data_IF_912196327878
#
_entry.id   IF_912196327878
#
_cell.length_a   1.000
_cell.length_b   1.000
_cell.length_c   1.000
_cell.angle_alpha   90.00
_cell.angle_beta   90.00
_cell.angle_gamma   90.00
#
_symmetry.space_group_name_H-M   'P 1'
#
loop_
_entity.id
_entity.type
_entity.pdbx_description
1 polymer ?
#
# COMPACT_ATOMS: atom_id res chain seq x y z
N UNK A 1 -2.29 19.01 -5.75
CA UNK A 1 -3.13 19.18 -6.59
C UNK A 1 -4.31 20.22 -5.95
N UNK A 2 -5.25 20.84 -6.89
CA UNK A 2 -5.89 21.04 -6.16
C UNK A 2 -7.36 20.62 -5.36
N UNK A 3 -7.70 21.28 -4.55
CA UNK A 3 -9.52 20.86 -4.15
C UNK A 3 -10.21 20.33 -4.67
N UNK A 4 -10.26 20.84 -5.78
CA UNK A 4 -11.43 19.76 -7.07
C UNK A 4 -11.22 18.51 -7.74
N UNK A 5 -9.76 18.84 -8.15
CA UNK A 5 -8.76 17.00 -8.63
C UNK A 5 -9.20 16.59 -7.37
N UNK A 6 -8.97 16.64 -6.38
CA UNK A 6 -8.71 15.83 -5.19
C UNK A 6 -9.93 15.57 -4.71
N UNK A 7 -11.22 16.31 -4.27
CA UNK A 7 -12.54 15.68 -4.18
C UNK A 7 -13.06 14.90 -5.34
N UNK A 8 -13.05 14.92 -6.73
CA UNK A 8 -13.19 14.68 -7.71
C UNK A 8 -12.82 12.82 -7.42
N UNK A 9 -11.39 12.55 -7.32
CA UNK A 9 -10.76 11.76 -7.34
C UNK A 9 -11.43 10.87 -5.83
N UNK A 10 -11.46 11.00 -4.90
CA UNK A 10 -11.71 10.54 -3.73
C UNK A 10 -13.46 10.78 -3.88
N UNK A 11 -13.97 11.51 -4.11
CA UNK A 11 -15.53 10.65 -4.28
C UNK A 11 -16.14 9.98 -5.45
N UNK A 12 -15.48 9.70 -6.47
CA UNK A 12 -15.36 9.14 -7.60
C UNK A 12 -14.83 6.90 -6.57
N UNK A 13 -13.68 7.19 -6.20
CA UNK A 13 -13.20 6.44 -5.47
C UNK A 13 -14.05 5.83 -4.96
N UNK A 14 -14.55 6.29 -3.78
CA UNK A 14 -15.56 6.22 -2.42
C UNK A 14 -16.42 5.44 -3.24
N UNK A 15 -17.28 6.06 -4.01
CA UNK A 15 -19.04 5.80 -4.87
C UNK A 15 -18.16 4.72 -5.36
N UNK A 16 -17.16 4.11 -6.07
CA UNK A 16 -16.45 2.71 -6.54
C UNK A 16 -16.79 1.37 -5.62
N UNK A 17 -16.41 2.16 -4.26
CA UNK A 17 -15.40 0.80 -3.50
C UNK A 17 -17.02 0.55 -2.66
N UNK A 18 -17.64 1.73 -2.50
CA UNK A 18 -19.06 1.35 -2.11
C UNK A 18 -20.50 0.39 -3.21
N UNK A 19 -20.19 0.69 -4.67
CA UNK A 19 -20.30 -0.23 -5.33
C UNK A 19 -19.90 -1.55 -5.42
N UNK A 20 -18.82 -1.62 -5.08
CA UNK A 20 -18.14 -2.80 -5.05
C UNK A 20 -18.27 -3.72 -3.36
N UNK A 21 -19.51 -2.97 -2.72
CA UNK A 21 -19.88 -3.22 -1.02
C UNK A 21 -18.88 -3.28 -0.36
N UNK A 22 -17.68 -2.76 -0.25
CA UNK A 22 -16.68 -2.21 0.64
C UNK A 22 -16.96 -0.98 1.73
N UNK A 23 -17.20 -1.66 3.01
CA UNK A 23 -17.73 -0.43 3.84
C UNK A 23 -17.23 0.36 4.22
N UNK A 24 -17.54 1.39 3.47
CA UNK A 24 -17.03 2.96 3.47
C UNK A 24 -17.66 3.27 4.36
N UNK A 25 -17.11 4.04 5.71
CA UNK A 25 -17.72 5.09 6.78
C UNK A 25 -17.42 6.73 5.93
N UNK A 26 -17.97 7.54 6.89
CA UNK A 26 -17.94 8.86 6.38
C UNK A 26 -16.41 9.45 6.64
N UNK A 27 -15.92 8.59 7.95
CA UNK A 27 -14.56 9.87 8.56
C UNK A 27 -13.28 9.32 7.69
N UNK A 28 -13.36 8.05 6.92
CA UNK A 28 -12.59 7.00 5.92
C UNK A 28 -12.41 8.21 4.46
N UNK A 29 -13.52 9.07 4.46
CA UNK A 29 -13.09 9.69 3.01
C UNK A 29 -12.80 11.07 3.58
N UNK A 30 -11.19 11.40 3.75
CA UNK A 30 -11.01 12.49 3.83
C UNK A 30 -9.33 12.85 3.48
N UNK A 31 -8.93 14.25 3.51
CA UNK A 31 -7.96 14.49 3.14
C UNK A 31 -6.69 13.87 2.95
N UNK A 32 -6.18 12.26 4.04
CA UNK A 32 -5.36 11.33 3.80
C UNK A 32 -5.39 10.44 2.89
N UNK A 33 -6.73 9.93 2.39
CA UNK A 33 -7.14 8.73 1.70
C UNK A 33 -6.41 8.78 0.58
N UNK A 34 -6.35 10.11 -0.36
CA UNK A 34 -5.32 10.44 -1.39
C UNK A 34 -4.27 10.40 -1.38
N UNK A 35 -3.11 9.69 -1.49
CA UNK A 35 -1.68 9.94 -1.52
C UNK A 35 -0.81 10.07 -2.85
N UNK A 36 -0.21 10.76 -2.50
CA UNK A 36 0.81 11.15 -3.86
C UNK A 36 2.08 10.96 -2.82
N UNK A 37 3.38 10.42 -3.39
CA UNK A 37 4.25 9.25 -2.92
C UNK A 37 5.65 10.09 -3.39
N UNK A 38 5.78 11.80 -2.76
CA UNK A 38 6.74 12.68 -3.18
C UNK A 38 6.32 13.84 -3.99
N UNK A 39 6.75 15.06 -3.95
CA UNK A 39 6.14 15.82 -5.08
C UNK A 39 6.86 16.32 -6.11
N UNK A 40 7.49 15.38 -6.61
CA UNK A 40 7.62 14.73 -8.41
C UNK A 40 6.14 14.16 -8.64
N UNK A 41 5.92 13.27 -7.50
CA UNK A 41 4.66 12.73 -8.09
C UNK A 41 3.46 13.43 -8.48
N UNK A 42 2.97 14.93 -8.60
CA UNK A 42 1.77 15.78 -8.43
C UNK A 42 2.04 15.84 -9.72
N UNK A 43 2.92 15.77 -10.82
CA UNK A 43 3.10 15.68 -12.27
C UNK A 43 1.57 14.40 -12.98
N UNK A 44 1.27 14.00 -12.23
CA UNK A 44 0.63 12.67 -12.06
C UNK A 44 -1.00 13.83 -12.41
N UNK A 45 -1.66 14.77 -12.43
CA UNK A 45 -2.37 15.71 -12.24
C UNK A 45 -2.45 16.62 -13.66
N UNK A 46 -1.50 16.59 -14.36
CA UNK A 46 -1.33 17.42 -14.92
C UNK A 46 -2.05 17.18 -16.67
N UNK A 47 -1.99 15.61 -16.27
CA UNK A 47 -2.77 15.05 -17.91
C UNK A 47 -3.81 14.25 -17.37
N UNK A 48 -4.18 14.27 -15.69
CA UNK A 48 -5.50 13.16 -14.72
C UNK A 48 -4.96 12.03 -14.55
N UNK A 49 -5.91 11.38 -13.98
CA UNK A 49 -5.50 9.83 -13.67
C UNK A 49 -5.77 8.62 -14.69
N UNK A 50 -6.31 9.53 -15.41
CA UNK A 50 -7.12 8.66 -16.49
C UNK A 50 -5.81 8.61 -17.90
N UNK A 51 -4.29 9.40 -17.50
CA UNK A 51 -3.78 9.33 -18.79
C UNK A 51 -2.59 8.20 -18.95
N UNK A 52 -2.98 7.28 -18.12
CA UNK A 52 -2.28 5.75 -18.41
C UNK A 52 -1.04 6.10 -17.56
N UNK A 53 -0.17 7.33 -17.99
CA UNK A 53 1.02 7.59 -17.62
C UNK A 53 1.60 6.90 -15.88
N UNK A 54 2.64 6.51 -15.85
CA UNK A 54 3.52 6.01 -14.38
C UNK A 54 3.82 7.21 -13.72
N UNK A 55 2.76 6.67 -12.47
CA UNK A 55 3.69 7.76 -11.50
C UNK A 55 2.62 6.84 -10.13
N UNK A 56 3.08 7.11 -8.89
CA UNK A 56 3.61 6.84 -7.58
C UNK A 56 2.44 7.61 -7.08
N UNK A 57 0.61 6.85 -6.96
CA UNK A 57 -0.27 7.68 -6.56
C UNK A 57 -1.31 6.60 -6.09
N UNK A 58 -2.11 6.34 -4.83
CA UNK A 58 -2.97 6.10 -5.04
C UNK A 58 -4.07 6.21 -4.16
N UNK A 59 -5.13 5.80 -3.79
CA UNK A 59 -6.26 6.07 -2.22
C UNK A 59 -6.12 4.70 -1.81
N UNK A 60 -6.36 4.77 -0.39
CA UNK A 60 -6.90 4.02 0.86
C UNK A 60 -8.04 4.27 1.44
N UNK A 61 -8.61 3.28 1.23
CA UNK A 61 -9.97 3.45 2.80
C UNK A 61 -9.67 2.22 3.22
N UNK A 62 -8.94 2.71 4.48
CA UNK A 62 -8.80 1.49 5.86
C UNK A 62 -10.10 1.48 6.43
N UNK A 63 -10.60 0.58 7.09
CA UNK A 63 -11.88 -0.05 7.47
C UNK A 63 -11.94 -0.50 9.01
N UNK A 64 -10.61 -1.15 8.94
CA UNK A 64 -10.16 -1.55 10.30
C UNK A 64 -8.40 -1.28 10.61
N UNK A 65 -8.04 -1.04 11.62
CA UNK A 65 -7.02 -1.62 11.90
C UNK A 65 -6.77 -1.67 13.68
N UNK A 66 -7.18 -2.99 13.96
CA UNK A 66 -7.32 -3.46 14.94
C UNK A 66 -5.62 -3.80 15.88
N UNK A 67 -5.61 -3.43 16.87
CA UNK A 67 -4.57 -3.36 17.68
C UNK A 67 -3.91 -4.81 18.09
N UNK A 68 -5.58 -5.42 18.44
CA UNK A 68 -5.52 -6.99 18.93
C UNK A 68 -4.84 -7.47 20.05
N UNK A 69 -4.61 -6.35 21.05
CA UNK A 69 -3.67 -6.37 22.23
C UNK A 69 -4.42 -6.91 23.47
N UNK A 70 -5.58 -6.73 23.41
CA UNK A 70 -6.74 -6.94 24.40
C UNK A 70 -6.94 -8.45 24.66
N UNK A 71 -6.77 -8.99 25.96
CA UNK A 71 -6.59 -10.33 26.17
C UNK A 71 -5.23 -10.90 25.94
N UNK A 72 -4.24 -10.52 25.52
CA UNK A 72 -3.05 -10.93 25.17
C UNK A 72 -1.91 -10.94 26.46
N UNK A 73 -1.38 -12.50 26.39
CA UNK A 73 -0.86 -12.20 27.84
C UNK A 73 0.58 -11.67 27.79
N UNK A 74 0.87 -10.72 29.11
CA UNK A 74 1.20 -9.82 28.85
C UNK A 74 3.14 -10.65 28.61
N UNK A 75 3.43 -11.30 28.86
CA UNK A 75 4.27 -12.06 28.28
C UNK A 75 4.41 -12.23 26.45
N UNK A 76 3.78 -11.68 25.89
CA UNK A 76 3.76 -11.44 24.47
C UNK A 76 3.82 -9.96 23.68
N UNK A 77 3.65 -8.89 24.99
CA UNK A 77 3.88 -7.76 24.56
C UNK A 77 4.87 -7.45 23.60
N UNK A 78 6.06 -7.98 23.19
CA UNK A 78 7.41 -7.69 22.56
C UNK A 78 7.09 -7.74 21.30
N UNK A 79 6.12 -9.11 21.15
CA UNK A 79 5.80 -9.77 19.39
C UNK A 79 4.44 -9.16 18.82
N UNK A 80 3.68 -8.57 20.18
CA UNK A 80 2.18 -7.98 19.25
C UNK A 80 2.30 -7.26 18.23
N UNK A 81 3.72 -5.88 18.30
CA UNK A 81 3.52 -5.28 17.00
C UNK A 81 3.64 -6.08 15.45
N UNK A 82 4.05 -6.94 15.51
CA UNK A 82 4.05 -8.31 14.03
C UNK A 82 2.33 -8.66 14.39
N UNK A 83 1.35 -8.77 15.15
CA UNK A 83 -0.09 -9.29 15.20
C UNK A 83 -0.92 -8.08 15.02
N UNK A 84 -1.96 -8.17 15.08
CA UNK A 84 -3.32 -7.28 14.67
C UNK A 84 -3.87 -7.07 13.30
N UNK A 85 -4.88 -6.37 13.65
CA UNK A 85 -5.85 -6.69 12.19
C UNK A 85 -6.09 -5.36 11.30
N UNK A 86 -5.83 -5.28 9.92
CA UNK A 86 -5.39 -4.03 8.75
C UNK A 86 -6.40 -4.53 8.13
N UNK A 87 -7.48 -4.28 7.87
CA UNK A 87 -8.18 -3.92 6.49
C UNK A 87 -8.48 -2.69 5.84
N UNK A 88 -8.15 -3.13 4.50
CA UNK A 88 -7.71 -1.73 3.41
C UNK A 88 -8.64 -2.09 2.42
N UNK A 89 -9.19 -0.73 1.66
CA UNK A 89 -9.34 -1.09 0.30
C UNK A 89 -8.37 -0.21 -0.59
N UNK A 90 -7.82 -0.81 -1.58
CA UNK A 90 -6.76 0.30 -2.10
C UNK A 90 -6.86 0.20 -3.55
N UNK A 91 -7.08 1.68 -4.19
CA UNK A 91 -7.72 1.94 -5.42
C UNK A 91 -6.64 2.77 -6.75
N UNK A 92 -6.20 1.90 -7.25
CA UNK A 92 -4.78 2.26 -8.33
C UNK A 92 -5.37 3.01 -9.71
N UNK A 93 -5.36 3.83 -10.34
CA UNK A 93 -5.41 4.30 -11.79
C UNK A 93 -4.53 3.19 -12.91
N UNK A 94 -5.15 3.47 -13.89
CA UNK A 94 -4.04 2.43 -14.96
C UNK A 94 -3.22 3.73 -15.01
N UNK A 95 -1.44 2.65 -15.10
CA UNK A 95 -0.10 3.14 -15.04
C UNK A 95 0.29 3.31 -13.88
N UNK A 96 -0.91 3.70 -13.05
CA UNK A 96 -0.15 4.03 -11.68
C UNK A 96 0.20 3.26 -10.52
N UNK A 97 1.32 3.11 -9.71
CA UNK A 97 1.88 2.25 -8.85
C UNK A 97 1.57 2.37 -7.29
N UNK A 98 1.57 1.65 -6.05
CA UNK A 98 1.86 1.78 -4.83
C UNK A 98 3.59 1.40 -5.11
N UNK A 99 4.05 2.43 -4.82
CA UNK A 99 5.70 2.26 -4.69
C UNK A 99 6.55 0.56 -4.08
N UNK A 100 7.74 1.26 -4.51
CA UNK A 100 8.69 0.05 -3.79
C UNK A 100 9.29 0.49 -2.09
N UNK A 101 8.57 -0.55 -1.15
CA UNK A 101 8.68 -0.60 0.03
C UNK A 101 8.60 -1.72 0.53
N UNK A 102 8.98 -2.02 1.71
CA UNK A 102 9.02 -3.14 2.60
C UNK A 102 8.36 -2.61 4.15
N UNK A 103 7.46 -3.62 4.77
CA UNK A 103 7.69 -3.81 6.08
C UNK A 103 8.34 -4.42 7.16
N UNK A 104 8.79 -3.97 8.38
CA UNK A 104 9.92 -4.70 9.12
C UNK A 104 8.67 -5.59 9.65
N UNK A 105 7.69 -5.34 10.14
CA UNK A 105 6.28 -5.89 11.03
C UNK A 105 4.97 -6.26 10.29
N UNK A 106 4.61 -5.76 8.69
CA UNK A 106 3.80 -5.78 8.54
C UNK A 106 3.49 -7.12 7.47
N UNK A 107 3.13 -7.97 7.67
CA UNK A 107 2.14 -9.25 6.29
C UNK A 107 1.21 -8.64 6.28
N UNK A 108 1.18 -8.71 4.90
CA UNK A 108 -0.18 -8.48 4.03
C UNK A 108 -0.64 -9.62 3.37
N UNK A 109 -1.68 -9.62 2.63
CA UNK A 109 -2.59 -10.13 2.10
C UNK A 109 -3.80 -9.55 0.69
N UNK A 110 -3.41 -9.81 -0.36
CA UNK A 110 -4.22 -9.28 -1.43
C UNK A 110 -5.24 -10.55 -2.33
N UNK A 111 -6.54 -9.26 -2.18
CA UNK A 111 -7.58 -9.52 -3.13
C UNK A 111 -7.88 -8.92 -4.03
N UNK A 112 -7.84 -9.00 -4.88
CA UNK A 112 -8.34 -8.23 -6.60
C UNK A 112 -9.45 -8.22 -6.75
N UNK A 113 -10.57 -7.27 -6.26
CA UNK A 113 -11.99 -7.06 -6.31
C UNK A 113 -12.77 -6.47 -7.84
N UNK A 114 -11.67 -5.62 -8.26
CA UNK A 114 -11.47 -5.00 -9.94
C UNK A 114 -10.52 -5.00 -10.35
N UNK A 115 -10.81 -5.43 -11.95
CA UNK A 115 -9.17 -5.52 -12.80
C UNK A 115 -8.39 -5.83 -12.48
N UNK A 116 -7.04 -6.12 -12.79
CA UNK A 116 -6.02 -6.83 -12.55
C UNK A 116 -5.09 -6.10 -11.62
N UNK A 117 -3.70 -6.77 -10.88
CA UNK A 117 -3.00 -6.14 -10.20
C UNK A 117 -1.55 -7.11 -10.70
N UNK A 118 -0.56 -5.79 -11.00
CA UNK A 118 0.69 -6.73 -11.42
C UNK A 118 1.49 -6.42 -10.27
N UNK A 119 2.07 -7.28 -9.32
CA UNK A 119 2.69 -6.98 -8.58
C UNK A 119 4.57 -7.57 -8.49
N UNK A 120 5.01 -6.78 -8.24
CA UNK A 120 6.65 -6.87 -8.36
C UNK A 120 7.37 -6.91 -6.95
N UNK A 121 7.84 -7.45 -6.63
CA UNK A 121 8.70 -7.83 -5.38
C UNK A 121 9.88 -8.82 -5.33
N UNK A 122 10.44 -8.68 -4.18
CA UNK A 122 11.60 -9.66 -3.76
C UNK A 122 11.63 -10.68 -3.69
N UNK A 123 11.43 -12.08 -3.96
CA UNK A 123 11.37 -13.33 -3.72
C UNK A 123 12.48 -13.90 -2.11
N UNK A 124 13.56 -12.85 -1.92
CA UNK A 124 14.55 -12.96 -0.83
C UNK A 124 13.87 -11.87 0.19
N UNK A 125 14.25 -12.17 1.68
CA UNK A 125 13.77 -11.01 2.80
C UNK A 125 14.74 -9.77 2.58
N UNK A 126 14.76 -9.00 3.33
CA UNK A 126 15.71 -7.75 3.56
C UNK A 126 16.36 -8.46 4.88
N UNK A 127 17.44 -8.02 5.01
CA UNK A 127 17.85 -8.25 6.22
C UNK A 127 17.34 -7.14 7.30
N UNK A 128 17.46 -6.96 8.59
CA UNK A 128 16.62 -6.04 8.92
C UNK A 128 17.63 -6.08 10.39
N UNK A 129 18.61 -5.70 10.77
CA UNK A 129 20.03 -5.66 11.96
C UNK A 129 20.32 -7.21 11.89
N UNK A 130 20.27 -7.45 13.25
CA UNK A 130 20.73 -9.53 13.42
C UNK A 130 19.83 -9.89 13.69
N UNK A 131 19.08 -9.58 13.68
CA UNK A 131 17.88 -10.65 14.17
C UNK A 131 17.44 -11.39 13.56
N UNK A 132 17.25 -12.96 14.09
CA UNK A 132 17.11 -14.19 14.35
C UNK A 132 15.71 -14.29 13.45
N UNK A 133 15.73 -14.72 12.06
CA UNK A 133 13.93 -14.39 11.35
C UNK A 133 13.62 -16.02 11.22
N UNK A 134 12.89 -16.49 11.85
CA UNK A 134 11.86 -17.55 11.64
C UNK A 134 11.11 -17.79 10.34
N UNK A 135 11.71 -19.32 9.47
CA UNK A 135 10.97 -18.91 8.24
C UNK A 135 10.15 -20.91 8.44
N UNK A 136 9.05 -20.61 7.07
CA UNK A 136 8.46 -21.70 7.41
C UNK A 136 8.10 -21.86 6.00
N UNK A 137 7.06 -21.02 5.10
CA UNK A 137 6.90 -20.82 3.84
C UNK A 137 7.35 -19.57 3.09
N UNK A 138 8.65 -19.68 2.26
CA UNK A 138 9.21 -18.56 1.86
C UNK A 138 8.33 -18.29 1.05
N UNK A 139 8.47 -16.40 0.53
CA UNK A 139 8.00 -15.92 -0.76
C UNK A 139 7.79 -16.69 -1.95
N UNK A 140 7.21 -17.14 -2.65
CA UNK A 140 7.19 -18.02 -4.06
C UNK A 140 8.35 -16.69 -5.28
N UNK A 141 9.12 -17.74 -5.94
CA UNK A 141 9.96 -17.47 -6.89
C UNK A 141 9.46 -16.31 -8.01
N UNK A 142 7.82 -16.41 -8.18
CA UNK A 142 7.38 -15.91 -9.24
C UNK A 142 7.74 -16.08 -10.82
N UNK A 143 7.37 -14.94 -11.84
CA UNK A 143 7.70 -15.14 -13.19
C UNK A 143 8.86 -14.00 -13.08
N UNK A 144 9.48 -13.83 -14.03
CA UNK A 144 10.37 -12.74 -14.43
C UNK A 144 9.17 -11.42 -14.81
N UNK A 145 9.44 -9.93 -14.90
CA UNK A 145 8.42 -9.20 -15.52
C UNK A 145 8.39 -9.80 -16.86
N UNK A 146 7.09 -9.10 -17.12
CA UNK A 146 6.40 -8.97 -18.36
C UNK A 146 7.74 -7.47 -19.21
N UNK A 147 7.57 -7.60 -20.45
CA UNK A 147 7.75 -6.73 -21.15
C UNK A 147 6.99 -5.56 -21.35
N UNK A 148 7.62 -4.41 -21.75
CA UNK A 148 6.70 -3.36 -21.79
C UNK A 148 6.41 -2.33 -20.43
N UNK A 149 6.88 -2.65 -19.54
CA UNK A 149 6.54 -2.44 -17.80
C UNK A 149 6.97 -0.93 -18.09
N UNK A 150 6.17 0.11 -18.18
CA UNK A 150 6.72 1.95 -18.13
C UNK A 150 6.90 2.15 -16.46
N UNK A 151 8.10 2.79 -15.90
CA UNK A 151 7.97 2.75 -14.88
C UNK A 151 8.19 4.46 -14.80
N UNK A 152 7.83 5.01 -13.45
CA UNK A 152 7.84 6.55 -12.47
C UNK A 152 9.29 6.84 -13.25
N UNK A 153 9.27 8.13 -14.21
CA UNK A 153 10.36 8.75 -14.51
C UNK A 153 11.05 8.78 -13.73
N UNK A 154 12.52 8.80 -13.82
CA UNK A 154 13.33 9.46 -12.08
C UNK A 154 13.44 8.48 -10.97
N UNK A 155 12.56 7.13 -10.88
CA UNK A 155 12.42 6.52 -9.58
C UNK A 155 12.51 4.70 -10.37
N UNK A 156 13.36 4.38 -11.56
CA UNK A 156 13.08 3.16 -12.34
C UNK A 156 14.16 2.51 -11.59
N UNK A 157 15.41 3.26 -10.87
CA UNK A 157 16.07 2.19 -10.14
C UNK A 157 15.62 1.85 -8.59
N UNK A 158 14.41 2.32 -8.05
CA UNK A 158 13.88 2.21 -7.24
C UNK A 158 13.49 0.71 -6.84
N UNK A 159 13.12 0.16 -7.96
CA UNK A 159 12.34 -1.12 -9.12
C UNK A 159 13.43 -2.30 -8.59
N UNK A 160 14.53 -1.93 -9.17
CA UNK A 160 15.87 -3.08 -9.50
C UNK A 160 15.67 -4.13 -9.17
N UNK A 161 15.77 -4.21 -7.35
CA UNK A 161 15.74 -4.99 -6.66
C UNK A 161 13.99 -6.15 -6.72
N UNK A 162 13.19 -5.80 -7.03
CA UNK A 162 11.79 -6.16 -7.04
C UNK A 162 12.00 -7.02 -8.35
N UNK A 163 12.64 -8.18 -8.22
CA UNK A 163 13.00 -9.00 -9.81
C UNK A 163 11.97 -10.11 -10.14
N UNK A 164 10.74 -10.64 -8.80
CA UNK A 164 10.06 -11.52 -9.07
C UNK A 164 8.21 -10.78 -9.40
N UNK A 165 7.67 -11.40 -10.12
CA UNK A 165 6.51 -10.86 -11.07
C UNK A 165 5.08 -11.96 -10.61
N UNK A 166 4.02 -11.68 -10.26
CA UNK A 166 2.86 -12.24 -10.63
C UNK A 166 1.98 -10.88 -10.96
N UNK A 167 0.93 -11.34 -11.77
CA UNK A 167 -0.19 -10.84 -11.91
C UNK A 167 -1.56 -11.57 -11.60
N UNK A 168 -2.40 -10.89 -10.67
CA UNK A 168 -3.33 -11.30 -10.21
C UNK A 168 -5.05 -10.94 -10.53
N UNK A 169 -5.91 -11.41 -10.18
CA UNK A 169 -7.15 -11.40 -10.60
C UNK A 169 -8.04 -11.65 -9.48
N UNK A 170 -9.32 -11.17 -10.36
CA UNK A 170 -10.57 -11.27 -9.02
C UNK A 170 -11.27 -13.16 -8.81
N UNK A 171 -11.29 -13.70 -7.86
CA UNK A 171 -11.45 -15.11 -8.14
C UNK A 171 -9.82 -15.90 -7.84
N UNK A 172 -8.81 -15.09 -7.49
CA UNK A 172 -7.49 -16.02 -7.76
C UNK A 172 -7.56 -16.31 -5.76
N UNK A 173 -6.54 -17.36 -5.41
CA UNK A 173 -6.27 -17.68 -4.46
C UNK A 173 -5.91 -16.32 -3.85
N UNK A 174 -5.85 -15.47 -2.60
CA UNK A 174 -5.18 -15.28 -1.56
C UNK A 174 -3.79 -14.75 -2.15
N UNK A 175 -3.10 -13.88 -2.80
CA UNK A 175 -1.78 -13.80 -2.63
C UNK A 175 -0.81 -13.21 -1.40
N UNK A 176 -0.08 -13.80 -0.83
CA UNK A 176 0.81 -13.46 0.88
C UNK A 176 2.04 -12.70 0.05
N UNK A 177 2.23 -11.74 0.72
CA UNK A 177 3.17 -10.82 1.02
C UNK A 177 4.05 -10.59 2.42
N UNK A 178 5.12 -11.72 2.39
CA UNK A 178 5.35 -11.92 4.22
C UNK A 178 6.09 -10.78 4.15
N UNK A 179 6.31 -9.79 5.58
CA UNK A 179 7.15 -9.12 5.93
C UNK A 179 8.50 -9.02 5.24
N UNK A 180 9.30 -7.99 5.79
CA UNK A 180 10.49 -8.17 4.83
C UNK A 180 10.76 -7.89 3.60
N UNK A 181 9.85 -8.33 2.95
CA UNK A 181 10.09 -8.38 1.64
C UNK A 181 9.58 -6.97 1.06
N UNK A 182 10.27 -6.77 -0.34
CA UNK A 182 10.36 -5.64 -1.04
C UNK A 182 9.37 -5.43 -1.73
N UNK A 183 8.35 -4.43 -2.03
CA UNK A 183 7.29 -5.16 -2.88
C UNK A 183 6.75 -3.58 -3.57
N UNK A 184 6.21 -4.04 -4.61
CA UNK A 184 5.24 -2.98 -5.32
C UNK A 184 4.19 -3.16 -6.40
N UNK A 185 3.19 -2.59 -6.85
CA UNK A 185 2.29 -2.99 -7.76
C UNK A 185 1.98 -1.91 -8.37
N UNK A 186 0.81 -2.22 -9.52
CA UNK A 186 0.69 -1.06 -10.57
C UNK A 186 -0.64 -1.76 -10.98
N UNK A 187 -2.13 -0.88 -11.37
CA UNK A 187 -2.67 -1.48 -12.50
C UNK A 187 -2.12 -1.05 -13.98
N UNK A 188 -2.15 -2.22 -14.51
CA UNK A 188 -1.92 -2.29 -16.03
C UNK A 188 -2.47 -1.07 -16.52
N UNK A 189 -1.64 -0.31 -17.31
CA UNK A 189 -1.72 1.12 -18.50
C UNK A 189 -3.20 0.89 -19.24
N UNK A 190 -2.84 -0.25 -19.86
CA UNK A 190 -4.31 -0.63 -20.81
C UNK A 190 -5.28 -0.97 -20.25
N UNK A 191 -5.50 -0.93 -18.66
CA UNK A 191 -6.61 -1.31 -17.99
C UNK A 191 -7.80 -0.37 -18.37
N UNK A 192 -8.69 -0.57 -18.59
CA UNK A 192 -10.33 0.15 -18.90
C UNK A 192 -11.49 0.50 -17.56
N UNK A 193 -10.45 -0.26 -16.22
CA UNK A 193 -10.84 0.54 -14.93
C UNK A 193 -9.70 0.50 -14.20
N UNK A 194 -9.87 1.00 -12.78
CA UNK A 194 -9.21 1.15 -11.58
C UNK A 194 -8.59 0.05 -11.17
N UNK A 195 -7.69 -0.55 -10.52
CA UNK A 195 -7.42 -1.60 -10.42
C UNK A 195 -8.28 -0.86 -8.91
N UNK A 196 -8.95 -2.31 -8.29
CA UNK A 196 -9.11 -2.19 -7.09
C UNK A 196 -8.99 -3.69 -6.16
N UNK A 197 -8.12 -3.48 -4.75
CA UNK A 197 -7.64 -4.56 -4.08
C UNK A 197 -8.34 -4.28 -2.80
N UNK A 198 -8.71 -5.40 -1.98
CA UNK A 198 -8.57 -5.51 -0.78
C UNK A 198 -7.57 -6.45 0.00
N UNK A 199 -6.28 -5.04 1.02
CA UNK A 199 -5.70 -6.02 1.41
C UNK A 199 -6.18 -6.21 2.89
N UNK A 200 -5.55 -7.63 3.55
CA UNK A 200 -5.85 -8.01 4.95
C UNK A 200 -4.37 -8.48 5.49
N UNK A 201 -4.48 -7.10 6.52
CA UNK A 201 -2.92 -7.22 6.55
C UNK A 201 -2.80 -7.62 8.21
N UNK A 202 -1.40 -7.43 9.15
CA UNK A 202 -1.29 -7.54 10.34
C UNK A 202 -1.72 -5.93 10.81
N UNK A 203 -1.24 -5.37 11.87
CA UNK A 203 -1.70 -3.59 12.47
C UNK A 203 -0.63 -2.89 11.21
N UNK A 204 -0.73 -1.70 10.63
CA UNK A 204 -0.55 -1.11 9.58
C UNK A 204 0.08 -0.16 10.52
N UNK A 205 1.72 0.22 11.21
CA UNK A 205 1.50 1.21 11.88
C UNK A 205 2.85 2.53 11.11
N UNK A 206 1.96 3.43 10.81
CA UNK A 206 1.78 4.27 10.18
C UNK A 206 1.62 6.18 11.04
N UNK A 207 2.16 6.94 11.29
CA UNK A 207 2.14 8.22 12.22
C UNK A 207 1.54 9.37 11.03
N UNK A 208 0.50 8.92 10.12
CA UNK A 208 -0.06 9.50 9.66
C UNK A 208 -0.99 10.94 10.15
N UNK A 209 -1.33 12.21 9.37
CA UNK A 209 -1.78 13.25 10.16
C UNK A 209 -3.09 12.62 10.85
N UNK A 210 -4.10 11.90 10.20
CA UNK A 210 -4.85 11.46 10.47
C UNK A 210 -5.01 10.60 12.05
N UNK A 211 -3.81 10.09 12.10
CA UNK A 211 -3.21 8.97 13.12
C UNK A 211 -3.00 9.99 14.23
N UNK A 212 -2.57 11.46 14.18
CA UNK A 212 -1.42 11.65 15.24
C UNK A 212 -2.27 12.04 16.74
N UNK A 213 -3.57 11.93 16.65
CA UNK A 213 -4.22 12.33 17.73
C UNK A 213 -4.73 10.78 18.21
N UNK A 214 -4.54 9.91 17.90
CA UNK A 214 -5.24 8.47 18.49
C UNK A 214 -4.06 8.10 19.39
N UNK A 215 -4.66 7.75 20.22
CA UNK A 215 -4.18 6.84 21.43
C UNK A 215 -3.28 5.47 21.12
N UNK A 216 -2.25 5.30 21.80
CA UNK A 216 -1.64 4.25 21.15
C UNK A 216 -1.51 3.21 22.01
N UNK A 217 -2.40 2.34 21.61
CA UNK A 217 -2.67 0.80 22.22
C UNK A 217 -1.43 0.79 23.39
N UNK A 218 -0.09 0.54 22.89
CA UNK A 218 1.14 0.32 23.69
C UNK A 218 2.11 1.13 23.23
N UNK A 219 3.01 1.51 24.69
CA UNK A 219 3.93 3.06 25.09
C UNK A 219 4.93 2.97 24.02
N UNK A 220 5.25 1.54 23.53
CA UNK A 220 6.50 1.21 22.44
C UNK A 220 6.38 1.69 21.27
N UNK A 221 4.85 1.19 20.52
CA UNK A 221 4.18 1.80 19.55
C UNK A 221 3.86 3.17 19.17
N UNK A 222 4.21 3.93 19.92
CA UNK A 222 3.99 5.63 19.74
C UNK A 222 5.41 5.97 18.78
N UNK A 223 4.66 6.88 17.66
CA UNK A 223 5.54 7.31 16.96
C UNK A 223 5.96 5.88 15.52
N UNK A 224 5.60 4.60 15.97
CA UNK A 224 6.36 3.84 15.45
C UNK A 224 5.94 3.80 13.99
N UNK A 225 6.83 3.80 13.27
CA UNK A 225 6.63 3.63 11.34
C UNK A 225 7.39 2.39 10.73
N UNK A 226 6.03 1.74 10.23
CA UNK A 226 6.44 0.51 9.57
C UNK A 226 6.45 0.32 7.88
N UNK A 227 7.20 1.86 7.24
CA UNK A 227 6.48 1.75 5.94
C UNK A 227 8.25 2.06 5.69
N UNK A 228 8.91 1.58 5.18
CA UNK A 228 10.19 1.38 4.23
C UNK A 228 10.27 1.86 2.91
N UNK A 229 9.76 2.64 2.44
CA UNK A 229 9.98 3.31 1.07
C UNK A 229 11.51 3.35 0.80
N UNK A 230 11.47 2.86 -0.97
CA UNK A 230 12.92 2.73 -1.54
C UNK A 230 13.54 4.38 -1.78
N UNK A 231 12.13 4.79 -2.37
CA UNK A 231 12.45 6.18 -2.86
C UNK A 231 12.76 7.35 -1.49
N UNK A 232 13.34 7.80 -1.17
CA UNK A 232 13.44 8.81 -0.55
C UNK A 232 12.77 9.75 -0.14
N UNK A 233 11.50 10.12 -1.31
CA UNK A 233 10.73 11.43 -1.70
C UNK A 233 9.44 10.74 -0.91
N UNK A 234 9.06 9.24 -1.52
CA UNK A 234 7.83 8.78 -1.08
C UNK A 234 7.89 8.74 0.52
N UNK A 235 8.87 8.25 1.73
CA UNK A 235 8.87 8.16 2.57
C UNK A 235 8.07 9.69 3.31
N UNK A 236 8.77 10.83 2.53
CA UNK A 236 8.09 12.43 3.39
C UNK A 236 6.47 12.48 2.86
N UNK A 237 6.21 12.54 1.33
CA UNK A 237 5.17 12.24 0.56
C UNK A 237 3.90 11.61 1.26
N UNK A 238 4.36 10.97 1.62
CA UNK A 238 3.46 10.06 2.00
C UNK A 238 2.60 10.24 3.42
N UNK A 239 3.15 11.06 4.06
CA UNK A 239 2.76 11.40 5.58
C UNK A 239 1.21 12.76 5.16
N UNK A 240 1.32 13.19 4.48
CA UNK A 240 0.39 14.21 4.05
C UNK A 240 0.44 14.40 2.72
N UNK A 241 -0.85 15.44 2.12
CA UNK A 241 -0.74 15.50 0.80
C UNK A 241 -1.09 16.73 0.56
N UNK A 242 -0.20 17.59 -0.32
CA UNK A 242 -1.26 18.92 -0.59
C UNK A 242 -1.67 19.26 -1.67
N UNK A 243 -2.80 19.69 -0.76
CA UNK A 243 -4.01 20.44 -1.43
C UNK A 243 -4.28 21.54 -1.22
N UNK A 244 -4.24 22.64 -2.61
CA UNK A 244 -3.90 23.89 -2.89
C UNK A 244 -5.38 24.34 -3.22
#
# INVERSE_FOLDING_TARGET
MTRREYDEWLNEAASLARALRYPISGDMVNDSAGIVFGDDQYAAFENGLWSREAHELMVIFESLNEAAVDGLPASASHGSEYSGLCDKLMIVHPGKFCPPHFHQRKTESYEVVMGEMEVFYAPTPVQVGDEEVLSFNPMPAGSPWPDGVDLPAGREQTYARLTSHVRLKSGDPKFVMHRKHLHAFRCPADSPTPLVVREVSTYSHEPTEHAADTPTPLPAWAGLHDNAFVAPAANTGRLTTNIR
#
